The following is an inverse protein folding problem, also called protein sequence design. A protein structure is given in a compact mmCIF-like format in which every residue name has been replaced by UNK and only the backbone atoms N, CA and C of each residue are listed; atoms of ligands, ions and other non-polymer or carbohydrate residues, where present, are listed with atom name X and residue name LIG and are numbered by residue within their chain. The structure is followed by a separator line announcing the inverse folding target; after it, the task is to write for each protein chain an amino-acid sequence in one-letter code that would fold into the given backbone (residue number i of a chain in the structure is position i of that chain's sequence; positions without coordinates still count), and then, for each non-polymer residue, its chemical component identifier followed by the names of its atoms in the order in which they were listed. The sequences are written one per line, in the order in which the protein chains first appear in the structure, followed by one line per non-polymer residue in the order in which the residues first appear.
data_IF_341915472079
#
_entry.id   IF_341915472079
#
_cell.length_a   1.000
_cell.length_b   1.000
_cell.length_c   1.000
_cell.angle_alpha   90.00
_cell.angle_beta   90.00
_cell.angle_gamma   90.00
#
_symmetry.space_group_name_H-M   'P 1'
#
loop_
_entity.id
_entity.type
_entity.pdbx_description
1 polymer ?
#
# COMPACT_ATOMS: atom_id res chain seq x y z
N UNK A 1 -20.43 24.91 8.90
CA UNK A 1 -19.85 24.99 8.83
C UNK A 1 -19.41 25.02 7.55
N UNK A 2 -19.74 25.92 6.79
CA UNK A 2 -20.04 26.56 5.14
C UNK A 2 -18.95 26.17 4.16
N UNK A 3 -18.05 25.72 4.18
CA UNK A 3 -17.37 25.58 3.31
C UNK A 3 -16.86 23.61 3.05
N UNK A 4 -17.10 22.71 4.03
CA UNK A 4 -16.31 21.76 3.86
C UNK A 4 -17.05 20.75 2.96
N UNK A 5 -15.92 19.99 2.16
CA UNK A 5 -15.59 19.26 0.70
C UNK A 5 -15.49 20.24 0.06
N UNK A 6 -15.33 21.18 0.45
CA UNK A 6 -14.65 22.27 -0.81
C UNK A 6 -12.95 22.30 -1.43
N UNK A 7 -12.76 22.27 -2.73
CA UNK A 7 -11.51 21.58 -3.28
C UNK A 7 -11.35 22.78 -4.37
N UNK A 8 -9.51 22.60 -4.64
CA UNK A 8 -8.81 23.78 -5.63
C UNK A 8 -7.51 22.96 -6.21
N UNK A 9 -7.15 23.38 -7.22
CA UNK A 9 -5.96 23.11 -7.24
C UNK A 9 -4.72 24.08 -7.19
N UNK A 10 -3.16 23.58 -6.91
CA UNK A 10 -2.58 24.38 -6.95
C UNK A 10 -1.31 24.05 -7.63
N UNK A 11 -0.14 24.69 -7.60
CA UNK A 11 0.94 24.14 -7.91
C UNK A 11 1.38 23.54 -7.18
N UNK A 12 0.83 22.87 -6.10
CA UNK A 12 1.54 21.55 -5.09
C UNK A 12 0.33 20.87 -4.97
N UNK A 13 -0.35 20.79 -5.69
CA UNK A 13 -1.38 19.46 -5.74
C UNK A 13 -2.94 20.07 -5.28
N UNK A 14 -3.79 19.11 -5.43
CA UNK A 14 -5.56 19.57 -4.84
C UNK A 14 -5.39 19.91 -3.34
N UNK A 15 -6.22 21.00 -2.70
CA UNK A 15 -6.35 21.35 -2.16
C UNK A 15 -8.13 20.68 -1.76
N UNK A 16 -8.29 20.17 -0.32
CA UNK A 16 -9.77 20.05 0.32
C UNK A 16 -9.93 20.67 1.75
N UNK A 17 -11.17 21.49 2.19
CA UNK A 17 -11.31 21.29 3.18
C UNK A 17 -12.00 19.87 4.08
N UNK A 18 -11.81 19.73 4.62
CA UNK A 18 -12.23 19.04 5.80
C UNK A 18 -12.13 18.23 6.90
N UNK A 19 -12.18 17.36 7.93
CA UNK A 19 -12.15 17.69 9.13
C UNK A 19 -10.15 17.55 10.04
N UNK A 20 -9.54 16.96 8.97
CA UNK A 20 -8.07 16.87 9.40
C UNK A 20 -7.48 18.04 9.03
N UNK A 21 -7.94 18.50 7.63
CA UNK A 21 -7.21 19.94 7.49
C UNK A 21 -7.59 21.12 8.21
N UNK A 22 -8.97 21.30 8.35
CA UNK A 22 -9.44 22.17 9.36
C UNK A 22 -8.62 22.02 11.04
N UNK A 23 -8.28 20.88 11.52
CA UNK A 23 -7.56 20.97 12.72
C UNK A 23 -6.01 22.08 12.28
N UNK A 24 -5.55 21.63 11.05
CA UNK A 24 -4.41 22.51 10.57
C UNK A 24 -4.09 23.80 10.20
N UNK A 25 -5.28 24.06 9.86
CA UNK A 25 -5.24 25.16 8.97
C UNK A 25 -5.85 26.05 10.21
N UNK A 26 -6.72 25.92 11.57
CA UNK A 26 -6.54 26.90 12.43
C UNK A 26 -5.58 27.22 13.29
N UNK A 27 -4.34 26.31 13.26
CA UNK A 27 -3.31 26.11 14.30
C UNK A 27 -2.05 26.80 13.15
N UNK A 28 -2.28 27.13 12.01
CA UNK A 28 -0.97 27.82 11.26
C UNK A 28 -2.05 29.07 10.44
N UNK A 29 -3.17 29.43 10.59
CA UNK A 29 -3.74 30.13 9.86
C UNK A 29 -3.14 32.03 10.18
N UNK A 30 -2.79 32.69 9.87
CA UNK A 30 -1.87 34.10 9.96
C UNK A 30 -3.02 34.68 9.32
N UNK A 31 -2.91 35.92 10.03
CA UNK A 31 -3.80 37.53 9.80
C UNK A 31 -3.35 38.13 8.73
N UNK A 32 -3.93 38.36 7.65
CA UNK A 32 -3.18 39.21 6.46
C UNK A 32 -2.99 40.13 6.92
N UNK A 33 -1.95 41.24 6.60
CA UNK A 33 -1.06 42.05 7.14
C UNK A 33 -1.62 43.81 6.34
N UNK A 34 -2.88 43.49 5.47
CA UNK A 34 -3.15 44.49 5.04
C UNK A 34 -4.63 44.54 5.51
N UNK A 35 -5.72 43.80 6.00
CA UNK A 35 -6.71 44.02 6.57
C UNK A 35 -6.87 42.99 7.64
N UNK A 36 -7.81 43.35 8.61
CA UNK A 36 -8.03 42.49 9.76
C UNK A 36 -9.20 41.26 9.44
N UNK A 37 -10.32 41.66 8.22
CA UNK A 37 -10.81 40.86 8.01
C UNK A 37 -11.04 39.83 6.95
N UNK A 38 -9.03 39.65 6.75
CA UNK A 38 -8.70 38.20 6.03
C UNK A 38 -7.84 37.45 6.61
N UNK A 39 -7.04 36.24 6.42
CA UNK A 39 -6.01 35.52 6.89
C UNK A 39 -6.19 34.22 5.65
N UNK A 40 -5.04 33.68 6.02
CA UNK A 40 -4.51 32.77 4.75
C UNK A 40 -3.36 32.40 5.67
N UNK A 41 -3.12 31.49 4.68
CA UNK A 41 -2.15 30.17 4.43
C UNK A 41 -1.54 29.88 3.60
N UNK A 42 -0.18 29.39 3.78
CA UNK A 42 0.95 28.82 2.58
C UNK A 42 0.72 27.77 2.46
N UNK A 43 -0.22 27.74 0.96
CA UNK A 43 0.57 26.50 0.08
C UNK A 43 1.27 25.27 0.31
N UNK A 44 2.92 25.90 0.12
CA UNK A 44 3.55 25.06 0.30
C UNK A 44 3.79 24.52 1.93
N UNK A 45 3.28 25.41 3.14
CA UNK A 45 3.68 24.63 4.31
C UNK A 45 2.64 24.12 4.51
N UNK A 46 1.32 24.03 3.79
CA UNK A 46 0.31 22.74 4.22
C UNK A 46 0.72 21.69 2.97
N UNK A 47 0.63 22.11 1.43
CA UNK A 47 1.61 20.80 1.13
C UNK A 47 2.95 19.88 1.96
N UNK A 48 3.51 20.85 2.13
CA UNK A 48 4.69 20.15 3.01
C UNK A 48 4.19 18.99 4.54
N UNK A 49 3.58 19.72 5.32
CA UNK A 49 2.41 19.34 6.41
C UNK A 49 2.08 17.70 6.01
N UNK A 50 1.08 17.65 5.32
CA UNK A 50 0.67 16.51 4.29
C UNK A 50 1.18 15.46 3.63
N UNK A 51 2.15 16.08 2.81
CA UNK A 51 3.42 15.48 2.37
C UNK A 51 4.35 14.82 3.59
N UNK A 52 4.22 14.82 4.64
CA UNK A 52 5.24 14.21 5.67
C UNK A 52 4.35 12.99 6.00
N UNK A 53 3.41 12.21 5.34
CA UNK A 53 3.68 10.69 5.08
C UNK A 53 4.86 10.29 4.35
N UNK A 54 5.76 9.94 5.25
CA UNK A 54 6.63 8.88 4.75
C UNK A 54 8.07 8.64 3.67
N UNK A 55 7.76 9.78 2.60
CA UNK A 55 8.76 9.33 1.53
C UNK A 55 10.36 9.29 1.73
N UNK A 56 10.65 10.35 2.48
CA UNK A 56 12.05 10.80 2.84
C UNK A 56 12.72 9.73 3.55
N UNK A 57 12.33 9.08 4.71
CA UNK A 57 12.41 8.03 5.75
C UNK A 57 12.43 6.76 5.24
N UNK A 58 11.72 6.34 4.68
CA UNK A 58 11.67 4.86 3.46
C UNK A 58 11.89 4.52 2.64
N UNK A 59 12.64 5.97 2.18
CA UNK A 59 14.16 5.57 0.66
C UNK A 59 15.39 5.75 1.42
N UNK A 60 15.77 6.24 3.05
CA UNK A 60 16.97 5.48 3.44
C UNK A 60 16.88 3.74 3.99
N UNK A 61 15.78 3.34 4.63
CA UNK A 61 15.17 2.13 5.01
C UNK A 61 15.67 1.41 3.64
N UNK A 62 15.14 1.35 2.02
CA UNK A 62 15.31 0.92 0.72
C UNK A 62 16.90 0.43 0.70
N UNK A 63 17.15 -1.16 0.59
CA UNK A 63 18.35 -1.64 0.11
C UNK A 63 18.91 -1.46 -0.53
N UNK A 64 18.25 -0.74 -2.02
CA UNK A 64 18.89 -0.64 -3.18
C UNK A 64 19.42 0.84 -3.53
N UNK A 65 19.07 1.56 -1.77
CA UNK A 65 19.74 3.42 -1.97
C UNK A 65 18.05 4.35 -2.63
N UNK A 66 18.45 5.72 -2.53
CA UNK A 66 17.63 6.59 -3.35
C UNK A 66 16.88 6.90 -4.56
N UNK A 67 17.91 6.60 -5.06
CA UNK A 67 17.68 5.87 -6.51
C UNK A 67 17.01 5.22 -7.21
N UNK A 68 17.19 3.94 -6.83
CA UNK A 68 16.32 2.88 -6.62
C UNK A 68 14.92 2.66 -6.18
N UNK A 69 14.76 3.18 -5.07
CA UNK A 69 13.37 3.50 -4.47
C UNK A 69 12.81 4.38 -5.78
N UNK A 70 13.09 5.40 -6.02
CA UNK A 70 12.70 6.33 -6.93
C UNK A 70 12.16 5.65 -8.36
N UNK A 71 13.22 5.10 -8.71
CA UNK A 71 12.92 4.19 -10.38
C UNK A 71 11.61 3.10 -9.75
N UNK A 72 11.52 2.58 -8.94
CA UNK A 72 11.09 1.85 -7.89
C UNK A 72 9.37 2.35 -8.27
N UNK A 73 9.21 3.37 -7.83
CA UNK A 73 7.65 4.77 -7.32
C UNK A 73 7.95 4.69 -8.77
N UNK A 74 8.43 5.07 -10.03
CA UNK A 74 8.35 5.73 -11.28
C UNK A 74 7.50 4.41 -11.70
N UNK A 75 8.44 3.31 -11.80
CA UNK A 75 7.70 1.93 -12.31
C UNK A 75 6.26 1.71 -11.89
N UNK A 76 5.98 1.97 -10.55
CA UNK A 76 4.37 2.06 -10.02
C UNK A 76 3.78 3.10 -10.70
N UNK A 77 3.89 4.41 -11.21
CA UNK A 77 3.42 5.06 -11.47
C UNK A 77 2.81 5.24 -12.95
N UNK A 78 4.36 4.48 -13.24
CA UNK A 78 3.73 4.94 -14.77
C UNK A 78 3.13 3.69 -15.41
N UNK A 79 3.33 2.27 -14.97
CA UNK A 79 2.00 1.43 -14.71
C UNK A 79 0.50 1.54 -14.72
N UNK A 80 0.56 2.52 -14.18
CA UNK A 80 -1.30 3.24 -13.74
C UNK A 80 -1.80 4.42 -14.78
N UNK A 81 -0.62 4.28 -15.99
CA UNK A 81 -0.88 5.15 -17.34
C UNK A 81 -1.35 4.43 -18.60
N UNK A 82 -1.11 3.10 -18.53
CA UNK A 82 -1.22 2.31 -19.16
C UNK A 82 -2.08 1.02 -19.79
N UNK A 83 -3.58 1.27 -19.98
CA UNK A 83 -4.62 0.01 -19.90
C UNK A 83 -5.07 -0.45 -18.85
N UNK A 84 -6.31 -0.17 -18.65
CA UNK A 84 -7.37 -0.30 -17.57
C UNK A 84 -7.13 0.29 -16.22
N UNK A 85 -8.07 0.87 -16.01
CA UNK A 85 -8.75 1.69 -14.89
C UNK A 85 -8.63 0.73 -13.43
N UNK A 86 -7.27 0.72 -13.16
CA UNK A 86 -6.57 0.40 -11.62
C UNK A 86 -6.62 1.50 -11.06
N UNK A 87 -7.18 2.31 -10.81
CA UNK A 87 -7.20 3.29 -9.87
C UNK A 87 -6.94 2.39 -8.16
N UNK A 88 -5.88 3.39 -8.12
CA UNK A 88 -5.70 3.01 -6.05
C UNK A 88 -6.33 4.13 -5.69
N UNK A 89 -7.93 3.75 -5.75
CA UNK A 89 -9.03 4.28 -5.08
C UNK A 89 -10.13 3.66 -4.54
N UNK A 90 -10.51 3.78 -3.36
CA UNK A 90 -11.46 2.66 -2.34
C UNK A 90 -11.19 1.29 -2.37
N UNK A 91 -10.35 0.63 -1.32
CA UNK A 91 -10.66 -0.39 -0.56
C UNK A 91 -9.87 -1.72 -1.89
N UNK A 92 -8.67 -1.99 -0.85
CA UNK A 92 -7.48 -3.14 -1.20
C UNK A 92 -8.41 -4.11 -0.75
N UNK A 93 -9.76 -3.92 0.53
CA UNK A 93 -10.21 -4.68 0.80
C UNK A 93 -11.44 -5.53 -0.91
N UNK A 94 -11.75 -4.70 -1.74
CA UNK A 94 -12.15 -5.15 -2.67
C UNK A 94 -11.49 -6.18 -3.44
N UNK A 95 -10.59 -6.55 -3.49
CA UNK A 95 -9.89 -6.99 -4.70
C UNK A 95 -9.72 -8.64 -3.49
N UNK A 96 -9.12 -8.57 -2.38
CA UNK A 96 -9.48 -10.41 -1.85
C UNK A 96 -10.92 -10.58 -1.38
N UNK A 97 -11.99 -9.44 -1.52
CA UNK A 97 -13.28 -9.79 -1.75
C UNK A 97 -13.66 -10.39 -3.23
N UNK A 98 -13.24 -9.80 -4.13
CA UNK A 98 -13.41 -10.72 -5.47
C UNK A 98 -12.35 -11.96 -5.37
N UNK A 99 -11.30 -12.13 -4.70
CA UNK A 99 -10.91 -13.63 -4.81
C UNK A 99 -11.83 -14.70 -4.24
N UNK A 100 -12.40 -14.08 -2.98
CA UNK A 100 -13.42 -14.51 -1.88
C UNK A 100 -14.73 -14.83 -2.83
N UNK A 101 -15.65 -13.94 -3.24
CA UNK A 101 -16.62 -14.58 -4.04
C UNK A 101 -16.34 -15.26 -5.07
N UNK A 102 -15.56 -15.21 -5.80
CA UNK A 102 -14.82 -16.39 -7.55
C UNK A 102 -14.74 -17.87 -6.50
N UNK A 103 -14.05 -17.90 -5.00
CA UNK A 103 -13.98 -19.11 -4.59
C UNK A 103 -15.47 -20.06 -3.79
N UNK A 104 -15.93 -18.60 -3.46
CA UNK A 104 -17.53 -19.01 -3.21
C UNK A 104 -18.36 -19.58 -3.53
N UNK A 105 -18.56 -18.75 -5.17
CA UNK A 105 -19.02 -19.46 -6.14
C UNK A 105 -19.20 -20.47 -6.55
N UNK A 106 -18.05 -21.18 -6.47
CA UNK A 106 -17.05 -22.21 -6.94
C UNK A 106 -17.29 -23.91 -6.01
N UNK A 107 -17.54 -23.23 -4.73
CA UNK A 107 -17.71 -24.10 -3.47
C UNK A 107 -16.71 -24.67 -3.12
N UNK A 108 -15.32 -23.94 -3.05
CA UNK A 108 -14.02 -23.89 -2.16
C UNK A 108 -14.46 -23.83 -0.84
N UNK A 109 -15.26 -23.21 -0.86
CA UNK A 109 -15.56 -23.08 1.43
C UNK A 109 -16.32 -24.17 1.43
N UNK A 110 -16.97 -24.47 0.93
CA UNK A 110 -18.08 -25.72 1.14
C UNK A 110 -17.47 -27.24 0.49
N UNK A 111 -16.16 -27.30 -0.08
CA UNK A 111 -15.76 -28.44 -0.28
C UNK A 111 -14.07 -28.63 -0.29
N UNK A 112 -13.23 -27.23 -0.02
CA UNK A 112 -11.71 -27.20 0.28
C UNK A 112 -11.86 -27.79 1.81
N UNK A 113 -10.30 -27.63 1.82
CA UNK A 113 -9.38 -27.78 3.37
C UNK A 113 -8.75 -27.28 3.29
N UNK A 114 -7.69 -26.52 4.03
CA UNK A 114 -6.42 -26.17 3.90
C UNK A 114 -5.27 -26.64 4.33
N UNK A 115 -5.56 -27.88 3.80
CA UNK A 115 -4.67 -28.87 3.53
C UNK A 115 -4.16 -29.53 2.10
N UNK A 116 -5.43 -28.89 1.54
CA UNK A 116 -5.36 -29.19 -0.37
C UNK A 116 -5.08 -27.52 -0.23
N UNK A 117 -5.36 -26.31 0.06
CA UNK A 117 -5.05 -25.56 0.12
C UNK A 117 -3.14 -24.97 0.22
N UNK A 118 -3.03 -25.92 1.27
CA UNK A 118 -1.30 -25.90 1.37
C UNK A 118 -0.29 -26.77 0.12
N UNK A 119 -1.07 -27.33 0.02
CA UNK A 119 -0.46 -28.48 -1.30
C UNK A 119 -0.48 -27.48 -2.45
N UNK A 120 -1.59 -26.59 -3.25
CA UNK A 120 -2.08 -25.85 -3.81
C UNK A 120 -0.49 -24.64 -3.48
N UNK A 121 -0.67 -23.93 -2.71
CA UNK A 121 0.35 -22.91 -1.92
C UNK A 121 2.05 -23.71 -2.80
N UNK A 122 2.12 -24.68 -2.36
CA UNK A 122 3.75 -25.05 -2.58
C UNK A 122 3.52 -25.33 -3.94
N UNK A 123 2.32 -25.87 -4.94
CA UNK A 123 2.85 -26.14 -6.45
C UNK A 123 2.67 -24.22 -6.91
N UNK A 124 2.07 -23.53 -6.56
CA UNK A 124 2.70 -22.16 -6.90
C UNK A 124 3.92 -21.40 -6.40
N UNK A 125 4.42 -21.68 -5.70
CA UNK A 125 6.08 -21.34 -5.10
C UNK A 125 6.83 -22.15 -5.57
N UNK A 126 6.53 -23.25 -6.01
CA UNK A 126 7.45 -23.97 -7.22
C UNK A 126 7.54 -23.36 -8.32
N UNK A 127 6.41 -23.39 -8.90
CA UNK A 127 6.50 -21.77 -10.52
C UNK A 127 7.02 -20.79 -10.28
N UNK A 128 6.74 -20.05 -8.90
CA UNK A 128 7.95 -18.85 -8.58
C UNK A 128 8.82 -18.69 -8.58
N UNK A 129 9.35 -20.06 -8.37
CA UNK A 129 11.42 -20.44 -8.16
C UNK A 129 11.53 -21.29 -9.73
N UNK A 130 10.80 -21.86 -10.41
CA UNK A 130 11.17 -21.86 -11.50
C UNK A 130 11.41 -20.71 -12.74
N UNK A 131 10.00 -19.76 -12.27
CA UNK A 131 9.90 -18.34 -12.93
C UNK A 131 11.59 -17.66 -12.98
N UNK A 132 11.90 -17.49 -10.84
CA UNK A 132 13.36 -17.13 -10.75
C UNK A 132 14.88 -17.40 -11.50
N UNK A 133 14.69 -19.04 -11.79
CA UNK A 133 15.77 -19.93 -12.14
C UNK A 133 15.59 -19.36 -14.03
N UNK A 134 14.42 -19.17 -14.63
CA UNK A 134 14.60 -18.67 -15.87
C UNK A 134 14.76 -17.57 -16.18
N UNK A 135 14.51 -16.01 -15.13
CA UNK A 135 14.44 -14.88 -15.48
C UNK A 135 13.13 -14.70 -16.22
N UNK A 136 12.22 -15.08 -15.88
CA UNK A 136 10.90 -15.66 -16.35
C UNK A 136 10.00 -13.99 -15.62
N UNK A 137 9.61 -12.87 -16.40
CA UNK A 137 9.39 -11.94 -15.48
C UNK A 137 7.53 -11.90 -15.58
N UNK A 138 7.31 -13.00 -16.17
CA UNK A 138 5.31 -12.80 -16.67
C UNK A 138 5.01 -13.75 -15.67
N UNK A 139 6.08 -14.75 -15.55
CA UNK A 139 5.22 -16.24 -14.81
C UNK A 139 5.56 -15.69 -13.62
N UNK A 140 6.87 -14.58 -13.43
CA UNK A 140 7.04 -14.35 -11.76
C UNK A 140 6.13 -13.56 -11.19
N UNK A 141 5.19 -12.50 -12.21
CA UNK A 141 4.13 -12.25 -11.57
C UNK A 141 2.63 -12.85 -11.38
N UNK A 142 3.09 -13.69 -12.26
CA UNK A 142 1.53 -14.57 -12.18
C UNK A 142 1.74 -15.38 -10.70
N UNK A 143 2.67 -15.93 -10.76
CA UNK A 143 2.65 -17.03 -9.30
C UNK A 143 3.16 -15.99 -8.27
N UNK A 144 3.25 -15.28 -8.12
CA UNK A 144 3.04 -14.32 -6.93
C UNK A 144 1.49 -14.19 -6.96
N UNK A 145 0.90 -13.84 -7.99
CA UNK A 145 -0.43 -13.21 -7.80
C UNK A 145 -1.40 -14.65 -7.34
N UNK A 146 -1.14 -15.80 -7.57
CA UNK A 146 -1.83 -16.92 -7.30
C UNK A 146 -1.13 -17.47 -6.21
N UNK A 147 -0.02 -17.21 -5.74
CA UNK A 147 0.13 -17.83 -3.89
C UNK A 147 -0.67 -16.46 -3.33
N UNK A 148 -0.63 -15.46 -4.17
CA UNK A 148 -1.82 -14.43 -3.21
C UNK A 148 -3.22 -14.46 -2.72
N UNK A 149 -3.71 -15.33 -3.84
CA UNK A 149 -4.90 -15.91 -4.30
C UNK A 149 -5.33 -17.10 -3.52
N UNK A 150 -4.30 -18.05 -3.22
CA UNK A 150 -4.39 -19.35 -2.46
C UNK A 150 -4.72 -18.96 -0.81
N UNK A 151 -3.23 -17.99 -0.27
CA UNK A 151 -3.47 -17.34 0.62
C UNK A 151 -4.97 -16.76 1.20
N UNK A 152 -5.05 -15.76 0.45
CA UNK A 152 -6.77 -15.79 0.92
C UNK A 152 -7.67 -16.23 1.00
N UNK A 153 -7.84 -17.12 0.15
CA UNK A 153 -8.75 -18.61 0.64
C UNK A 153 -8.25 -19.43 1.78
N UNK A 154 -7.02 -19.26 2.08
CA UNK A 154 -6.85 -20.32 3.06
C UNK A 154 -7.07 -19.88 4.15
N UNK A 155 -7.12 -18.24 4.33
CA UNK A 155 -7.23 -17.33 5.46
C UNK A 155 -8.64 -17.40 5.78
N UNK A 156 -9.54 -17.77 4.91
CA UNK A 156 -10.93 -17.62 5.10
C UNK A 156 -11.23 -19.13 5.72
N UNK A 157 -10.98 -19.98 4.58
CA UNK A 157 -10.94 -21.59 5.52
C UNK A 157 -10.54 -21.53 7.00
N UNK A 158 -9.08 -20.81 7.25
CA UNK A 158 -8.73 -21.06 8.42
C UNK A 158 -9.82 -19.78 9.32
N UNK A 159 -10.50 -19.63 8.98
CA UNK A 159 -11.76 -18.33 10.06
C UNK A 159 -11.26 -17.64 10.79
N UNK A 160 -10.10 -16.94 9.39
CA UNK A 160 -9.70 -15.29 9.59
C UNK A 160 -9.57 -14.54 8.08
N UNK A 161 -8.93 -13.69 8.44
CA UNK A 161 -8.57 -12.60 6.73
C UNK A 161 -7.49 -12.53 6.45
N UNK A 162 -7.16 -12.14 5.03
CA UNK A 162 -5.99 -12.03 4.98
C UNK A 162 -5.20 -10.77 5.41
N UNK A 163 -6.20 -10.14 5.61
CA UNK A 163 -6.43 -8.66 5.64
C UNK A 163 -5.72 -8.70 7.29
N UNK A 164 -6.60 -9.35 7.93
CA UNK A 164 -6.20 -9.85 9.45
C UNK A 164 -4.79 -10.36 9.44
N UNK A 165 -4.27 -11.06 8.92
CA UNK A 165 -3.39 -12.00 8.92
C UNK A 165 -1.95 -11.03 8.42
N UNK A 166 -2.31 -10.18 7.66
CA UNK A 166 -1.40 -8.92 7.02
C UNK A 166 -1.41 -8.12 8.31
N UNK A 167 -2.60 -7.62 8.66
CA UNK A 167 -2.18 -6.47 10.04
C UNK A 167 -1.41 -7.14 11.15
N UNK A 168 -1.33 -8.62 11.59
CA UNK A 168 -0.80 -9.03 12.66
C UNK A 168 0.58 -9.26 12.23
N UNK A 169 0.80 -9.64 10.65
CA UNK A 169 2.44 -9.61 10.37
C UNK A 169 3.08 -8.13 10.49
N UNK A 170 1.93 -7.36 9.78
CA UNK A 170 2.78 -5.61 9.81
C UNK A 170 3.30 -5.38 11.59
N UNK A 171 2.43 -5.64 12.45
CA UNK A 171 2.72 -5.05 13.64
C UNK A 171 3.52 -5.78 14.75
N UNK A 172 4.24 -7.29 13.99
CA UNK A 172 5.84 -7.62 14.17
C UNK A 172 6.59 -6.83 13.63
N UNK A 173 6.69 -6.80 12.10
CA UNK A 173 7.71 -6.47 11.43
C UNK A 173 7.72 -4.44 11.54
N UNK A 174 6.83 -3.91 11.86
CA UNK A 174 7.16 -2.54 11.89
C UNK A 174 8.05 -1.79 13.52
N UNK A 175 7.87 -3.15 14.49
CA UNK A 175 8.63 -3.04 15.77
C UNK A 175 9.90 -3.36 15.92
N UNK A 176 10.63 -4.33 14.03
CA UNK A 176 11.89 -4.59 13.92
C UNK A 176 12.69 -3.40 13.74
N UNK A 177 13.74 -3.24 14.82
CA UNK A 177 15.20 -2.72 14.40
C UNK A 177 16.30 -3.31 14.02
N UNK A 178 17.02 -3.04 13.25
CA UNK A 178 17.79 -3.86 12.57
C UNK A 178 18.54 -2.97 11.29
N UNK A 179 19.58 -4.04 10.64
CA UNK A 179 20.39 -3.46 9.75
C UNK A 179 20.09 -4.31 8.37
N UNK A 180 20.49 -3.98 7.29
CA UNK A 180 20.27 -4.66 5.75
C UNK A 180 22.18 -5.70 5.94
N UNK A 181 22.29 -6.16 5.56
CA UNK A 181 22.96 -7.36 5.05
C UNK A 181 23.13 -8.26 4.35
N UNK A 182 24.36 -8.16 3.13
CA UNK A 182 23.93 -9.22 2.30
C UNK A 182 22.28 -9.79 1.26
N UNK A 183 21.95 -8.38 1.02
CA UNK A 183 20.29 -8.35 0.60
C UNK A 183 19.38 -8.43 1.78
N UNK A 184 19.89 -9.44 2.70
CA UNK A 184 18.87 -9.87 4.06
C UNK A 184 18.77 -9.11 4.99
N UNK A 185 17.41 -8.54 5.61
CA UNK A 185 17.15 -8.07 6.75
C UNK A 185 17.87 -8.79 8.26
N UNK A 186 19.21 -8.25 8.68
CA UNK A 186 19.33 -8.65 10.25
C UNK A 186 18.89 -7.90 11.04
N UNK A 187 18.17 -8.34 12.24
CA UNK A 187 17.67 -8.13 13.34
C UNK A 187 19.28 -7.35 14.38
N UNK A 188 18.60 -6.60 15.41
CA UNK A 188 19.50 -5.96 16.02
C UNK A 188 19.52 -6.92 17.18
N UNK A 189 20.83 -7.77 17.79
CA UNK A 189 20.65 -8.56 18.66
C UNK A 189 20.28 -7.89 19.74
N UNK A 190 19.37 -8.89 20.60
CA UNK A 190 19.17 -7.78 22.02
C UNK A 190 20.11 -7.87 22.77
#
# INVERSE_FOLDING_TARGET
MDNMGKSWETTHGTFEINMDTIKWIMENVTTSQYTMERCYIYNKAFAKYFQVKDHATEAERFPFGKDAYQAYLDTLTTRASSNGNWRYDSNESERFQKIREWAGERGLYTKGDTKTQFCKLMEEAGELGRAILKDDHVEFVDAIGDMVVVLTNMAYLGGTTIEECIDEAYKVIAKRTGKMVNGTFVKDEE
#
